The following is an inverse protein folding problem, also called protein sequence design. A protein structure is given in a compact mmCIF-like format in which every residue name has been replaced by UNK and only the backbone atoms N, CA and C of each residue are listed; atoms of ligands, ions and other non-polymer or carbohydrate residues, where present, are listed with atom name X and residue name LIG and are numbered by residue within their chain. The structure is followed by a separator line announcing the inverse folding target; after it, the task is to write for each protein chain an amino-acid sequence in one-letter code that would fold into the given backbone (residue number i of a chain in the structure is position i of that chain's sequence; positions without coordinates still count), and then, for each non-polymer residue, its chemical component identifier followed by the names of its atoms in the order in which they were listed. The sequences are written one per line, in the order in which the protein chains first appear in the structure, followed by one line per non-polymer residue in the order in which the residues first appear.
data_IF_816010554864
#
_entry.id   IF_816010554864
#
_cell.length_a   1.000
_cell.length_b   1.000
_cell.length_c   1.000
_cell.angle_alpha   90.00
_cell.angle_beta   90.00
_cell.angle_gamma   90.00
#
_symmetry.space_group_name_H-M   'P 1'
#
loop_
_entity.id
_entity.type
_entity.pdbx_description
1 polymer ?
#
# COMPACT_ATOMS: atom_id res chain seq x y z
N UNK A 1 36.57 7.44 19.95
CA UNK A 1 35.10 7.30 19.51
C UNK A 1 34.98 8.71 19.34
N UNK A 2 34.83 10.12 19.72
CA UNK A 2 34.09 11.02 19.79
C UNK A 2 34.68 11.81 18.79
N UNK A 3 35.66 11.74 17.75
CA UNK A 3 36.73 12.33 16.72
C UNK A 3 35.48 11.20 15.29
N UNK A 4 35.46 10.40 15.84
CA UNK A 4 34.79 9.68 14.13
C UNK A 4 33.29 10.11 14.38
N UNK A 5 32.66 9.94 15.88
CA UNK A 5 31.26 10.68 15.61
C UNK A 5 30.86 12.14 15.11
N UNK A 6 32.11 12.77 15.58
CA UNK A 6 31.92 14.51 15.10
C UNK A 6 32.57 14.03 13.60
N UNK A 7 32.91 13.47 13.34
CA UNK A 7 33.67 12.98 11.53
C UNK A 7 32.12 12.61 10.70
N UNK A 8 31.33 11.69 11.42
CA UNK A 8 30.43 11.26 10.96
C UNK A 8 29.63 12.40 10.86
N UNK A 9 29.23 13.19 12.02
CA UNK A 9 28.30 14.30 11.26
C UNK A 9 28.79 14.75 10.25
N UNK A 10 29.88 15.60 10.52
CA UNK A 10 30.89 16.40 9.46
C UNK A 10 30.28 15.76 7.81
N UNK A 11 30.42 14.31 7.80
CA UNK A 11 30.33 13.33 6.54
C UNK A 11 28.46 14.11 6.39
N UNK A 12 27.41 13.72 7.26
CA UNK A 12 25.99 13.84 7.14
C UNK A 12 26.24 15.21 6.52
N UNK A 13 26.69 16.32 7.41
CA UNK A 13 26.12 17.91 6.89
C UNK A 13 26.53 18.13 5.55
N UNK A 14 27.90 17.45 5.09
CA UNK A 14 28.31 17.38 3.78
C UNK A 14 27.81 16.94 2.82
N UNK A 15 26.13 16.22 3.08
CA UNK A 15 25.55 15.19 1.80
C UNK A 15 26.68 13.63 1.83
N UNK A 16 27.17 13.47 1.97
CA UNK A 16 28.48 12.70 2.01
C UNK A 16 27.57 11.35 2.94
N UNK A 17 26.08 11.04 2.42
CA UNK A 17 25.46 9.85 3.48
C UNK A 17 26.11 8.88 3.36
N UNK A 18 26.58 7.61 2.31
CA UNK A 18 26.99 6.12 2.63
C UNK A 18 28.20 6.64 3.22
N UNK A 19 29.32 7.37 3.32
CA UNK A 19 30.23 7.62 4.57
C UNK A 19 29.65 7.84 5.91
N UNK A 20 28.70 9.12 5.82
CA UNK A 20 28.18 9.09 7.28
C UNK A 20 27.36 7.82 8.12
N UNK A 21 27.07 7.31 7.10
CA UNK A 21 26.55 5.62 7.44
C UNK A 21 26.95 4.97 8.05
N UNK A 22 28.30 4.47 7.17
CA UNK A 22 29.59 4.20 7.82
C UNK A 22 30.34 3.86 9.09
N UNK A 23 30.31 5.45 9.32
CA UNK A 23 30.96 6.00 10.44
C UNK A 23 30.11 5.82 11.60
N UNK A 24 28.46 6.39 11.37
CA UNK A 24 27.31 5.82 12.86
C UNK A 24 27.71 4.37 13.21
N UNK A 25 27.57 3.38 12.11
CA UNK A 25 27.63 2.10 12.11
C UNK A 25 28.72 2.00 13.20
N UNK A 26 30.07 2.38 12.72
CA UNK A 26 31.09 2.06 13.99
C UNK A 26 31.05 2.95 14.84
N UNK A 27 30.44 4.20 15.60
CA UNK A 27 29.77 4.73 16.62
C UNK A 27 28.91 4.25 17.06
N UNK A 28 28.15 3.63 16.79
CA UNK A 28 26.98 3.30 17.61
C UNK A 28 26.54 2.12 18.69
N UNK A 29 27.53 0.89 18.63
CA UNK A 29 27.60 0.44 19.81
C UNK A 29 28.28 1.08 21.00
N UNK A 30 29.35 1.91 21.03
CA UNK A 30 29.68 3.08 21.96
C UNK A 30 28.98 3.84 22.65
N UNK A 31 27.45 4.52 21.87
CA UNK A 31 26.91 5.10 22.11
C UNK A 31 25.64 4.61 22.67
N UNK A 32 25.19 3.34 22.49
CA UNK A 32 24.22 2.88 23.41
C UNK A 32 23.87 3.39 24.55
N UNK A 33 22.54 4.18 25.02
CA UNK A 33 21.81 3.80 26.41
C UNK A 33 22.51 5.97 26.52
N UNK A 34 23.43 6.34 25.58
CA UNK A 34 23.85 8.06 25.76
C UNK A 34 22.66 8.66 24.78
N UNK A 35 22.47 9.94 25.35
CA UNK A 35 22.13 10.75 24.59
C UNK A 35 22.12 10.88 23.23
N UNK A 36 23.24 10.74 22.73
CA UNK A 36 23.57 10.74 21.53
C UNK A 36 22.93 9.87 20.52
N UNK A 37 22.65 8.75 20.84
CA UNK A 37 22.01 7.43 20.38
C UNK A 37 20.84 8.09 19.73
N UNK A 38 20.00 8.61 20.15
CA UNK A 38 18.92 9.67 19.33
C UNK A 38 19.24 10.07 17.99
N UNK A 39 19.90 11.07 18.56
CA UNK A 39 20.17 11.88 17.40
C UNK A 39 21.28 10.64 15.83
N UNK A 40 21.79 10.17 16.39
CA UNK A 40 22.58 9.16 15.30
C UNK A 40 21.69 8.46 14.83
N UNK A 41 20.50 7.60 15.58
CA UNK A 41 19.40 6.79 15.04
C UNK A 41 18.69 8.01 13.89
N UNK A 42 18.37 8.54 14.12
CA UNK A 42 17.82 9.72 13.26
C UNK A 42 18.95 10.23 11.78
N UNK A 43 19.53 10.37 12.42
CA UNK A 43 20.78 10.83 11.16
C UNK A 43 20.77 9.23 9.96
N UNK A 44 20.87 8.46 10.71
CA UNK A 44 20.52 6.66 10.20
C UNK A 44 20.30 6.95 9.48
N UNK A 45 18.50 6.97 9.33
CA UNK A 45 17.55 6.88 9.12
C UNK A 45 17.00 7.89 8.08
N UNK A 46 17.53 9.29 8.26
CA UNK A 46 17.70 10.18 7.09
C UNK A 46 18.56 10.22 6.00
N UNK A 47 20.09 9.46 6.29
CA UNK A 47 21.11 9.65 5.33
C UNK A 47 20.60 8.54 4.24
N UNK A 48 19.78 7.54 5.15
CA UNK A 48 19.52 5.60 3.91
C UNK A 48 18.05 6.70 3.40
N UNK A 49 17.59 7.49 3.74
CA UNK A 49 16.33 8.02 2.69
C UNK A 49 17.32 8.92 1.34
N UNK A 50 17.87 9.84 2.02
CA UNK A 50 18.60 11.05 0.98
C UNK A 50 19.42 9.45 0.17
N UNK A 51 19.91 8.65 0.18
CA UNK A 51 20.07 7.74 -0.64
C UNK A 51 19.60 6.88 -1.37
N UNK A 52 18.26 6.88 -1.38
CA UNK A 52 17.22 6.28 -2.08
C UNK A 52 16.85 4.68 -1.35
N UNK A 53 17.17 4.19 -0.47
CA UNK A 53 17.68 3.08 0.14
C UNK A 53 16.26 3.17 1.63
N UNK A 54 14.76 3.34 0.54
CA UNK A 54 13.58 3.90 0.80
C UNK A 54 13.47 2.96 1.60
N UNK A 55 13.25 1.37 2.03
CA UNK A 55 12.81 0.44 2.41
C UNK A 55 13.33 0.31 3.78
N UNK A 56 14.84 0.25 3.94
CA UNK A 56 15.78 0.28 4.94
C UNK A 56 15.35 1.60 5.77
N UNK A 57 15.31 2.50 5.00
CA UNK A 57 14.92 4.28 5.60
C UNK A 57 13.54 4.55 6.49
N UNK A 58 12.33 3.78 5.97
CA UNK A 58 11.24 3.50 6.21
C UNK A 58 11.36 2.65 7.55
N UNK A 59 12.12 1.69 7.86
CA UNK A 59 12.50 0.67 8.81
C UNK A 59 13.27 1.80 10.17
N UNK A 60 14.11 2.24 9.37
CA UNK A 60 14.86 2.89 10.63
C UNK A 60 14.18 4.20 11.47
N UNK A 61 13.55 4.70 10.78
CA UNK A 61 12.43 5.57 11.23
C UNK A 61 11.37 5.21 11.97
N UNK A 62 10.91 3.94 11.43
CA UNK A 62 9.55 3.33 12.42
C UNK A 62 10.33 2.92 13.73
N UNK A 63 11.66 2.47 13.95
CA UNK A 63 12.10 2.00 14.91
C UNK A 63 13.09 3.08 15.65
N UNK A 64 12.92 4.04 15.64
CA UNK A 64 13.18 5.52 15.75
C UNK A 64 12.19 5.70 17.02
N UNK A 65 10.64 5.92 16.14
CA UNK A 65 9.45 6.23 16.84
C UNK A 65 9.49 5.64 17.88
N UNK A 66 9.48 4.32 17.79
CA UNK A 66 9.33 3.06 18.96
C UNK A 66 10.53 3.83 19.99
N UNK A 67 11.72 3.61 19.79
CA UNK A 67 12.63 3.92 20.63
C UNK A 67 12.70 4.80 21.29
N UNK A 68 12.18 5.92 20.77
CA UNK A 68 12.31 7.63 21.56
C UNK A 68 11.03 8.09 21.30
N UNK A 69 9.72 7.52 22.10
CA UNK A 69 8.63 7.99 22.24
C UNK A 69 8.43 9.00 22.85
N UNK A 70 9.27 9.91 23.53
CA UNK A 70 8.90 11.23 23.53
C UNK A 70 10.38 12.58 22.58
N UNK A 71 10.38 12.05 22.05
CA UNK A 71 11.88 12.91 20.89
C UNK A 71 10.20 14.04 20.11
N UNK A 72 11.15 14.91 19.99
CA UNK A 72 10.92 16.23 18.90
C UNK A 72 10.46 15.83 17.94
N UNK A 73 11.27 14.93 17.48
CA UNK A 73 11.86 14.07 16.25
C UNK A 73 10.57 13.00 15.80
N UNK A 74 9.57 12.80 16.58
CA UNK A 74 9.17 11.46 16.36
C UNK A 74 7.86 11.97 15.43
N UNK A 75 7.06 12.85 15.42
CA UNK A 75 5.99 12.92 14.28
C UNK A 75 6.80 13.13 13.05
N UNK A 76 8.11 13.63 12.84
CA UNK A 76 8.83 13.59 11.59
C UNK A 76 8.92 12.35 10.88
N UNK A 77 9.46 11.57 12.29
CA UNK A 77 10.30 10.13 12.07
C UNK A 77 8.58 8.98 11.35
N UNK A 78 7.94 9.60 12.10
CA UNK A 78 6.79 8.44 12.03
C UNK A 78 6.71 9.17 10.35
N UNK A 79 5.82 9.99 10.35
CA UNK A 79 6.00 10.29 8.87
C UNK A 79 6.75 10.16 7.51
N UNK A 80 8.05 9.97 7.70
CA UNK A 80 9.02 10.00 6.85
C UNK A 80 9.45 8.31 6.75
N UNK A 81 9.34 7.49 8.37
CA UNK A 81 8.87 6.12 7.78
C UNK A 81 7.54 5.63 6.93
N UNK A 82 6.50 6.13 6.66
CA UNK A 82 5.32 5.77 5.80
C UNK A 82 5.57 6.46 4.77
N UNK A 83 6.12 7.53 4.40
CA UNK A 83 6.90 7.91 3.15
C UNK A 83 7.54 7.58 2.52
N UNK A 84 8.53 7.04 3.10
CA UNK A 84 9.60 5.98 2.70
C UNK A 84 9.34 4.68 2.44
N UNK A 85 8.47 3.86 3.19
CA UNK A 85 7.79 2.64 2.12
C UNK A 85 6.90 2.82 1.13
N UNK A 86 6.04 4.37 0.75
CA UNK A 86 5.35 4.68 0.13
C UNK A 86 6.28 4.82 -1.38
N UNK A 87 7.67 5.59 -1.09
CA UNK A 87 8.30 5.71 -1.51
C UNK A 87 9.61 3.89 -2.37
N UNK A 88 9.13 3.18 -1.62
CA UNK A 88 9.63 1.82 -1.82
C UNK A 88 8.68 0.94 -2.39
N UNK A 89 7.23 1.43 -2.17
CA UNK A 89 5.90 0.98 -3.12
C UNK A 89 5.83 0.36 -4.71
N UNK A 90 6.28 -0.35 -5.24
CA UNK A 90 6.29 -0.78 -6.33
C UNK A 90 4.77 -0.94 -7.09
N UNK A 91 4.91 -0.68 -8.54
CA UNK A 91 4.00 -0.94 -9.80
C UNK A 91 3.04 -1.59 -8.90
N UNK A 92 1.60 -1.61 -9.28
CA UNK A 92 0.67 -2.66 -8.36
C UNK A 92 0.62 -4.00 -9.42
N UNK A 93 1.26 -4.18 -10.11
CA UNK A 93 1.16 -5.61 -10.81
C UNK A 93 2.11 -6.54 -10.18
N UNK A 94 3.41 -6.37 -8.85
CA UNK A 94 4.43 -6.71 -8.28
C UNK A 94 4.00 -6.60 -7.00
N UNK A 95 4.95 -7.67 -6.04
CA UNK A 95 4.61 -7.74 -4.99
C UNK A 95 4.40 -6.40 -4.31
N UNK A 96 3.12 -6.41 -3.24
CA UNK A 96 2.63 -5.13 -2.15
C UNK A 96 3.02 -4.95 -1.09
N UNK A 97 4.00 -5.89 -0.39
CA UNK A 97 4.05 -5.88 1.15
C UNK A 97 4.51 -4.71 1.24
N UNK A 98 5.45 -3.85 1.18
CA UNK A 98 5.85 -2.63 0.54
C UNK A 98 4.80 -1.54 0.80
N UNK A 99 4.06 -1.64 0.19
CA UNK A 99 2.53 -1.04 -0.11
C UNK A 99 1.69 -1.08 1.15
N UNK A 100 1.42 -2.37 2.05
CA UNK A 100 1.09 -2.73 3.06
C UNK A 100 1.38 -2.06 4.63
N UNK A 101 2.89 -2.37 4.13
CA UNK A 101 3.80 -0.99 5.47
C UNK A 101 3.86 0.02 5.58
N UNK A 102 3.73 0.69 3.91
CA UNK A 102 3.50 2.49 4.30
C UNK A 102 1.74 2.85 4.24
N UNK A 103 0.55 1.88 3.51
CA UNK A 103 -0.63 2.30 4.61
C UNK A 103 -0.66 1.70 6.05
N UNK A 104 0.02 0.98 6.72
CA UNK A 104 -0.09 1.15 8.28
C UNK A 104 0.33 2.29 8.99
N UNK A 105 1.78 2.49 8.50
CA UNK A 105 2.78 3.19 8.61
C UNK A 105 1.63 4.90 8.97
N UNK A 106 1.06 5.34 7.15
CA UNK A 106 0.43 6.22 7.24
C UNK A 106 -0.73 6.02 8.13
N UNK A 107 -1.60 5.09 8.42
CA UNK A 107 -3.00 4.91 8.97
C UNK A 107 -2.34 5.47 10.66
N UNK A 108 -1.41 4.74 11.03
CA UNK A 108 -0.82 5.18 12.56
C UNK A 108 -0.34 7.00 12.66
N UNK A 109 0.35 7.58 11.41
CA UNK A 109 0.47 8.84 11.45
C UNK A 109 -0.55 9.72 11.63
N UNK A 110 -1.86 9.43 10.90
CA UNK A 110 -2.90 10.14 10.70
C UNK A 110 -3.90 9.74 12.30
N UNK A 111 -3.91 8.51 12.57
CA UNK A 111 -4.77 8.66 14.13
C UNK A 111 -3.53 9.26 15.37
N UNK A 112 -2.25 9.23 15.39
CA UNK A 112 -1.37 9.35 16.26
C UNK A 112 -1.39 11.13 15.88
N UNK A 113 -1.36 11.77 15.14
CA UNK A 113 -1.07 12.98 14.75
C UNK A 113 -2.39 13.78 13.78
N UNK A 114 -3.56 13.55 14.46
CA UNK A 114 -4.78 14.05 13.46
C UNK A 114 -4.62 15.87 13.32
N UNK A 115 -3.78 16.60 14.06
CA UNK A 115 -3.55 17.94 13.80
C UNK A 115 -2.64 18.25 13.37
N UNK A 116 -1.34 17.43 12.87
CA UNK A 116 -0.48 17.56 12.24
C UNK A 116 -0.11 18.37 10.24
N UNK A 117 0.01 19.45 11.00
CA UNK A 117 0.24 20.30 8.99
C UNK A 117 0.89 19.07 7.93
N UNK A 118 1.14 17.62 8.28
CA UNK A 118 0.79 17.03 7.46
C UNK A 118 0.06 15.98 7.26
N UNK A 119 -0.98 16.21 7.94
CA UNK A 119 -2.41 15.57 7.79
C UNK A 119 -2.97 15.01 6.32
N UNK A 120 -3.05 16.27 6.05
CA UNK A 120 -3.72 16.00 4.15
C UNK A 120 -2.80 15.50 3.21
N UNK A 121 -1.18 15.71 3.25
CA UNK A 121 -0.14 15.24 2.45
C UNK A 121 -0.33 13.31 2.93
N UNK A 122 -0.63 13.18 4.16
CA UNK A 122 -0.83 11.68 4.93
C UNK A 122 -2.02 10.51 4.03
N UNK A 123 -2.84 11.83 4.43
CA UNK A 123 -4.23 11.11 3.75
C UNK A 123 -4.45 10.69 2.08
N UNK A 124 -3.74 11.85 1.57
CA UNK A 124 -3.35 11.73 -0.13
C UNK A 124 -2.75 10.56 -0.44
N UNK A 125 -1.40 10.06 0.10
CA UNK A 125 -0.77 9.39 0.04
C UNK A 125 -1.21 7.94 0.48
N UNK A 126 -2.20 7.85 1.58
CA UNK A 126 -3.16 6.93 2.13
C UNK A 126 -3.78 6.50 1.11
N UNK A 127 -4.91 7.61 0.10
CA UNK A 127 -6.00 6.88 -0.55
C UNK A 127 -4.83 6.82 -1.77
N UNK A 128 -3.68 7.00 -2.23
CA UNK A 128 -2.79 6.94 -4.07
C UNK A 128 -2.62 5.21 -3.93
N UNK A 129 -2.18 4.93 -2.10
CA UNK A 129 -1.77 3.41 -1.80
C UNK A 129 -2.90 2.43 -2.27
N UNK A 130 -3.64 2.87 -0.99
CA UNK A 130 -5.27 2.09 -1.15
C UNK A 130 -5.34 1.75 -2.67
N UNK A 131 -5.74 2.90 -3.26
CA UNK A 131 -6.08 2.86 -5.17
C UNK A 131 -5.19 1.83 -5.68
N UNK A 132 -4.18 1.73 -5.63
CA UNK A 132 -3.12 0.67 -5.73
C UNK A 132 -3.19 -0.55 -5.72
N UNK A 133 -3.51 -0.68 -4.15
CA UNK A 133 -4.26 -2.28 -4.36
C UNK A 133 -5.95 -2.43 -4.33
N UNK A 134 -6.57 -1.40 -4.90
CA UNK A 134 -7.85 -2.07 -6.06
C UNK A 134 -7.56 -1.95 -6.92
N UNK A 135 -6.65 -1.40 -7.93
CA UNK A 135 -6.30 -1.51 -9.09
C UNK A 135 -5.45 -3.06 -9.50
N UNK A 136 -4.72 -3.34 -8.41
CA UNK A 136 -4.39 -4.87 -8.31
C UNK A 136 -5.13 -5.90 -8.31
N UNK A 137 -6.11 -5.52 -7.12
CA UNK A 137 -7.38 -6.80 -7.71
C UNK A 137 -8.55 -6.78 -8.57
N UNK A 138 -8.80 -5.59 -8.84
CA UNK A 138 -9.45 -5.22 -10.68
C UNK A 138 -8.73 -6.04 -11.43
N UNK A 139 -7.48 -6.26 -12.15
CA UNK A 139 -6.96 -6.44 -12.83
C UNK A 139 -6.35 -7.60 -12.56
N UNK A 140 -6.51 -8.23 -11.40
CA UNK A 140 -6.62 -9.82 -11.05
C UNK A 140 -7.80 -10.26 -11.95
N UNK A 141 -9.26 -9.75 -11.22
CA UNK A 141 -10.13 -9.80 -12.10
C UNK A 141 -10.65 -10.24 -13.42
N UNK A 142 -10.32 -8.67 -14.25
CA UNK A 142 -10.07 -9.09 -15.41
C UNK A 142 -9.46 -9.88 -15.98
N UNK A 143 -8.05 -10.50 -15.40
CA UNK A 143 -7.29 -11.32 -15.82
C UNK A 143 -7.74 -12.87 -15.83
N UNK A 144 -8.82 -13.36 -14.41
CA UNK A 144 -8.87 -13.99 -14.61
C UNK A 144 -10.99 -14.14 -15.51
N UNK A 145 -11.27 -12.84 -15.82
CA UNK A 145 -12.14 -13.26 -16.72
C UNK A 145 -11.76 -13.38 -18.14
N UNK A 146 -10.75 -12.92 -18.65
CA UNK A 146 -10.08 -12.87 -20.07
C UNK A 146 -9.34 -14.32 -20.11
N UNK A 147 -8.90 -14.96 -19.17
CA UNK A 147 -8.59 -16.24 -19.31
C UNK A 147 -9.74 -17.16 -19.15
N UNK A 148 -10.73 -17.17 -18.78
CA UNK A 148 -12.16 -17.69 -18.57
C UNK A 148 -12.27 -18.47 -20.40
N UNK A 149 -11.96 -17.80 -21.79
CA UNK A 149 -12.12 -18.38 -22.53
C UNK A 149 -11.64 -19.67 -22.91
N UNK A 150 -10.56 -19.87 -22.24
CA UNK A 150 -9.40 -20.78 -22.10
C UNK A 150 -10.13 -22.15 -21.38
N UNK A 151 -9.83 -21.73 -19.94
CA UNK A 151 -10.67 -22.56 -18.85
C UNK A 151 -12.11 -21.79 -18.36
N UNK A 152 -12.96 -22.10 -18.55
CA UNK A 152 -14.12 -21.56 -18.17
C UNK A 152 -14.16 -20.94 -16.68
N UNK A 153 -13.69 -22.41 -15.77
CA UNK A 153 -13.51 -22.32 -14.05
C UNK A 153 -13.07 -20.74 -13.46
N UNK A 154 -12.27 -20.20 -14.47
CA UNK A 154 -12.30 -19.30 -14.25
C UNK A 154 -13.22 -17.99 -14.27
N UNK A 155 -14.10 -18.08 -15.09
CA UNK A 155 -15.38 -16.74 -14.72
C UNK A 155 -15.66 -16.94 -13.37
N UNK A 156 -15.67 -18.16 -12.50
CA UNK A 156 -16.28 -17.94 -11.03
C UNK A 156 -15.35 -17.51 -10.31
N UNK A 157 -13.75 -17.54 -10.61
CA UNK A 157 -12.55 -16.74 -9.97
C UNK A 157 -12.71 -15.59 -10.17
N UNK A 158 -13.41 -15.11 -11.30
CA UNK A 158 -13.52 -13.49 -11.66
C UNK A 158 -14.76 -12.87 -10.89
N UNK A 159 -15.67 -13.62 -10.67
CA UNK A 159 -16.86 -13.09 -9.93
C UNK A 159 -16.28 -13.42 -8.30
N UNK A 160 -15.80 -14.06 -7.72
CA UNK A 160 -15.47 -14.05 -6.43
C UNK A 160 -13.93 -12.41 -6.07
N UNK A 161 -13.20 -12.46 -7.40
CA UNK A 161 -11.89 -11.40 -6.87
C UNK A 161 -13.06 -10.17 -6.41
N UNK A 162 -13.93 -9.56 -8.26
CA UNK A 162 -14.66 -8.94 -8.07
C UNK A 162 -15.60 -8.38 -6.70
N UNK A 163 -16.08 -9.62 -6.38
CA UNK A 163 -17.20 -9.35 -5.01
C UNK A 163 -16.41 -9.22 -3.65
N UNK A 164 -14.97 -9.59 -3.46
CA UNK A 164 -13.94 -8.86 -2.94
C UNK A 164 -13.77 -7.89 -2.51
N UNK A 165 -13.30 -7.13 -3.85
CA UNK A 165 -13.21 -5.86 -4.54
C UNK A 165 -14.16 -4.81 -3.56
N UNK A 166 -15.31 -5.30 -4.24
CA UNK A 166 -16.07 -4.33 -4.37
C UNK A 166 -16.57 -4.27 -2.62
N UNK A 167 -16.49 -5.24 -1.56
CA UNK A 167 -16.53 -5.80 -0.08
C UNK A 167 -15.50 -4.79 0.39
N UNK A 168 -13.98 -5.29 0.57
CA UNK A 168 -12.44 -4.62 0.89
C UNK A 168 -12.85 -3.28 0.93
N UNK A 169 -13.20 -2.82 -0.39
CA UNK A 169 -12.72 -1.55 -0.58
C UNK A 169 -14.23 -0.74 -0.99
N UNK A 170 -14.52 -0.58 0.23
CA UNK A 170 -15.88 0.72 0.30
C UNK A 170 -16.15 2.11 -0.50
N UNK A 171 -16.60 2.20 -1.66
CA UNK A 171 -16.55 3.83 -2.03
C UNK A 171 -15.68 3.69 -3.28
N UNK A 172 -14.77 2.22 -3.30
CA UNK A 172 -13.71 2.19 -4.73
C UNK A 172 -14.92 3.27 -6.04
N UNK A 173 -14.07 3.99 -6.49
CA UNK A 173 -14.00 4.23 -7.88
C UNK A 173 -14.52 3.37 -9.08
N UNK A 174 -13.17 1.95 -8.94
CA UNK A 174 -13.49 0.80 -9.60
C UNK A 174 -14.83 0.18 -9.63
N UNK A 175 -16.43 0.39 -8.64
CA UNK A 175 -16.81 -0.38 -8.15
C UNK A 175 -18.09 -0.51 -9.34
N UNK A 176 -18.13 0.49 -10.09
CA UNK A 176 -18.64 0.28 -11.16
C UNK A 176 -18.86 -0.47 -12.73
N UNK A 177 -17.27 -0.27 -12.76
CA UNK A 177 -16.43 -1.54 -14.28
C UNK A 177 -15.96 -2.84 -13.27
N UNK A 178 -16.36 -2.91 -11.83
CA UNK A 178 -15.81 -4.37 -11.27
C UNK A 178 -17.33 -5.37 -11.39
N UNK A 179 -18.29 -4.50 -10.75
CA UNK A 179 -19.84 -4.87 -10.98
C UNK A 179 -20.47 -5.36 -12.43
N UNK A 180 -19.95 -4.44 -13.61
CA UNK A 180 -20.20 -4.84 -14.76
C UNK A 180 -19.10 -6.52 -14.85
N UNK A 181 -17.47 -5.83 -14.87
CA UNK A 181 -17.08 -7.78 -15.18
C UNK A 181 -17.93 -8.77 -14.26
N UNK A 182 -18.34 -8.58 -13.32
CA UNK A 182 -18.88 -9.63 -12.84
C UNK A 182 -19.94 -9.89 -12.96
N UNK A 183 -20.90 -9.45 -13.49
CA UNK A 183 -22.13 -9.34 -14.18
C UNK A 183 -21.67 -10.30 -15.66
N UNK A 184 -20.98 -9.92 -16.02
CA UNK A 184 -20.48 -10.39 -17.48
C UNK A 184 -19.85 -11.70 -17.51
N UNK A 185 -19.16 -11.93 -16.41
CA UNK A 185 -18.76 -13.42 -15.72
C UNK A 185 -19.56 -14.59 -15.18
N UNK A 186 -20.48 -13.88 -14.78
CA UNK A 186 -21.99 -14.62 -14.79
C UNK A 186 -22.79 -14.89 -16.10
N UNK A 187 -22.68 -13.77 -16.60
CA UNK A 187 -23.43 -14.31 -18.13
C UNK A 187 -22.97 -15.50 -18.80
N UNK A 188 -21.33 -14.86 -18.92
CA UNK A 188 -20.62 -15.70 -20.16
C UNK A 188 -20.30 -17.70 -19.13
N UNK A 189 -20.42 -16.93 -17.77
CA UNK A 189 -20.76 -18.90 -17.40
C UNK A 189 -21.72 -19.48 -17.62
N UNK A 190 -22.97 -18.95 -17.61
CA UNK A 190 -24.45 -19.47 -18.52
C UNK A 190 -24.05 -20.26 -19.88
N UNK A 191 -23.26 -19.15 -20.96
CA UNK A 191 -23.09 -19.53 -22.09
C UNK A 191 -22.66 -20.99 -22.31
N UNK A 192 -21.43 -21.24 -21.12
CA UNK A 192 -20.67 -22.26 -21.34
C UNK A 192 -20.95 -23.64 -20.23
N UNK A 193 -22.12 -23.05 -19.67
CA UNK A 193 -22.32 -24.14 -18.93
C UNK A 193 -23.30 -25.68 -19.57
N UNK A 194 -23.18 -26.82 -19.22
CA UNK A 194 -24.01 -28.32 -19.20
C UNK A 194 -25.29 -27.64 -18.79
N UNK A 195 -26.27 -28.38 -19.66
CA UNK A 195 -27.48 -28.32 -19.44
C UNK A 195 -28.12 -28.74 -17.66
N UNK A 196 -27.55 -29.43 -17.31
CA UNK A 196 -28.11 -29.64 -15.90
C UNK A 196 -27.54 -28.49 -14.79
N UNK A 197 -26.40 -27.80 -15.06
CA UNK A 197 -26.43 -26.39 -14.59
C UNK A 197 -26.81 -25.01 -14.72
N UNK A 198 -26.95 -25.43 -15.85
CA UNK A 198 -27.65 -23.80 -17.15
C UNK A 198 -28.81 -22.78 -15.95
N UNK A 199 -30.11 -23.97 -15.40
CA UNK A 199 -30.91 -22.97 -14.89
C UNK A 199 -30.74 -22.49 -13.34
N UNK A 200 -29.71 -22.95 -12.55
CA UNK A 200 -28.80 -22.52 -11.24
C UNK A 200 -28.50 -20.98 -12.00
N UNK A 201 -27.19 -21.10 -12.93
CA UNK A 201 -26.80 -20.30 -13.25
C UNK A 201 -27.36 -18.98 -14.08
N UNK A 202 -28.85 -19.27 -14.79
CA UNK A 202 -29.28 -18.18 -15.39
C UNK A 202 -29.77 -17.30 -14.02
N UNK A 203 -30.67 -18.12 -12.70
CA UNK A 203 -30.67 -16.88 -11.60
C UNK A 203 -29.67 -16.04 -11.39
N UNK A 204 -28.77 -17.06 -11.06
CA UNK A 204 -27.30 -16.25 -10.85
C UNK A 204 -26.93 -14.90 -11.60
N UNK A 205 -27.23 -15.07 -12.75
CA UNK A 205 -26.55 -14.02 -13.37
C UNK A 205 -27.73 -12.90 -13.74
N UNK A 206 -29.28 -13.51 -14.08
CA UNK A 206 -29.91 -12.69 -13.31
C UNK A 206 -29.96 -11.33 -11.91
N UNK A 207 -29.71 -12.23 -10.69
CA UNK A 207 -29.78 -11.73 -9.28
C UNK A 207 -28.74 -10.65 -9.24
N UNK A 208 -27.23 -11.00 -10.14
CA UNK A 208 -26.10 -10.06 -10.65
C UNK A 208 -26.75 -8.93 -11.45
N UNK A 209 -27.45 -9.34 -12.43
CA UNK A 209 -27.57 -7.89 -13.35
C UNK A 209 -28.74 -7.39 -12.20
N UNK A 210 -29.75 -7.68 -11.81
CA UNK A 210 -30.71 -6.55 -10.96
C UNK A 210 -29.75 -6.25 -9.25
N UNK A 211 -29.25 -6.58 -9.03
CA UNK A 211 -27.99 -5.70 -7.93
C UNK A 211 -27.14 -4.66 -8.66
N UNK A 212 -26.63 -5.38 -10.12
CA UNK A 212 -25.84 -4.19 -10.85
C UNK A 212 -26.70 -2.66 -11.33
N UNK A 213 -27.92 -2.90 -11.77
CA UNK A 213 -29.20 -2.43 -12.07
C UNK A 213 -29.70 -1.35 -10.74
N UNK A 214 -29.66 -1.85 -10.01
CA UNK A 214 -30.23 -1.41 -8.64
C UNK A 214 -29.31 -0.63 -7.77
N UNK A 215 -27.50 -0.79 -7.82
CA UNK A 215 -26.91 0.07 -7.63
C UNK A 215 -26.42 0.91 -8.44
N UNK A 216 -26.33 1.08 -9.40
CA UNK A 216 -25.85 2.21 -10.47
C UNK A 216 -26.83 2.41 -11.65
N UNK A 217 -28.16 2.47 -11.48
CA UNK A 217 -29.13 3.08 -12.40
C UNK A 217 -29.01 3.53 -13.77
N UNK A 218 -27.94 4.42 -13.44
CA UNK A 218 -27.48 5.40 -14.63
C UNK A 218 -25.88 4.99 -15.01
N UNK A 219 -25.69 3.43 -15.30
CA UNK A 219 -24.45 3.06 -15.75
C UNK A 219 -24.27 3.02 -16.87
N UNK A 220 -23.20 3.29 -17.46
CA UNK A 220 -22.93 3.27 -19.37
C UNK A 220 -22.89 1.80 -19.61
N UNK A 221 -23.14 0.67 -18.69
CA UNK A 221 -22.96 -0.17 -19.10
C UNK A 221 -24.59 -0.85 -18.81
N UNK A 222 -25.26 -0.40 -19.06
CA UNK A 222 -27.05 -0.66 -18.96
C UNK A 222 -27.61 -0.57 -20.48
N UNK A 223 -27.31 0.08 -20.89
CA UNK A 223 -28.01 0.54 -22.17
C UNK A 223 -28.03 -1.44 -23.20
#
# INVERSE_FOLDING_TARGET
MEERYNLAIKKYEAKEYSKAIRLFEIVTPHYRGKPQMERIQFMVAQSNFNEKSYALSGYYFDRFTKNYPKSSKKEEASFLSAYSYKLSSPVYSLDQTDTNKALLAFQLFINDYPNSDRIEEANKHFKELQFKLEKKAFEIGKTYYRTALTDYRNYNSAIVVFDNLINDFLGTSLKEEALYYRFKAYHDLVIVSSQRKKEERIKDAIAAYEKFKRNLPKSKFIE
#
